data_IF_908030736320
#
_entry.id   IF_908030736320
#
_cell.length_a   1.000
_cell.length_b   1.000
_cell.length_c   1.000
_cell.angle_alpha   90.00
_cell.angle_beta   90.00
_cell.angle_gamma   90.00
#
_symmetry.space_group_name_H-M   'P 1'
#
loop_
_entity.id
_entity.type
_entity.pdbx_description
1 polymer ?
#
# COMPACT_ATOMS: atom_id res chain seq x y z
N UNK A 1 16.04 14.39 -55.26
CA UNK A 1 16.70 13.44 -53.91
C UNK A 1 15.69 13.44 -52.31
N UNK A 2 15.91 11.87 -51.68
CA UNK A 2 14.91 11.58 -50.92
C UNK A 2 15.16 13.00 -49.76
N UNK A 3 13.38 13.24 -48.45
CA UNK A 3 13.49 14.15 -47.79
C UNK A 3 13.37 13.61 -46.34
N UNK A 4 13.31 14.93 -45.66
CA UNK A 4 13.13 14.42 -44.00
C UNK A 4 13.03 13.96 -43.60
N UNK A 5 13.31 13.53 -42.10
CA UNK A 5 12.43 13.17 -40.75
C UNK A 5 13.04 13.83 -39.70
N UNK A 6 11.73 14.97 -39.62
CA UNK A 6 11.33 15.39 -38.14
C UNK A 6 10.04 14.64 -37.77
N UNK A 7 10.42 13.53 -36.86
CA UNK A 7 9.17 13.32 -36.26
C UNK A 7 8.23 13.74 -34.97
N UNK A 8 7.07 14.15 -35.51
CA UNK A 8 5.84 14.51 -34.16
C UNK A 8 4.66 13.54 -34.66
N UNK A 9 4.34 13.11 -33.17
CA UNK A 9 3.06 13.08 -33.01
C UNK A 9 2.52 11.29 -33.36
N UNK A 10 1.71 10.86 -32.05
CA UNK A 10 0.60 10.69 -32.00
C UNK A 10 0.22 9.32 -33.02
N UNK A 11 0.06 7.68 -31.97
CA UNK A 11 -1.10 7.00 -32.05
C UNK A 11 -1.40 6.46 -31.00
N UNK A 12 -2.74 6.29 -30.51
CA UNK A 12 -3.27 5.57 -29.54
C UNK A 12 -3.65 4.15 -30.48
N UNK A 13 -3.35 3.04 -29.78
CA UNK A 13 -2.93 1.50 -29.72
C UNK A 13 -4.22 1.47 -29.25
N UNK A 14 -4.92 1.12 -30.36
CA UNK A 14 -6.38 0.30 -31.17
C UNK A 14 -6.49 -1.15 -29.50
N UNK A 15 -7.12 -1.03 -28.75
CA UNK A 15 -7.54 -2.25 -28.33
C UNK A 15 -8.97 -3.06 -29.09
N UNK A 16 -8.73 -3.83 -29.92
CA UNK A 16 -9.50 -5.09 -30.32
C UNK A 16 -10.47 -5.50 -30.18
N UNK A 17 -11.72 -5.52 -29.70
CA UNK A 17 -12.60 -6.88 -29.69
C UNK A 17 -12.38 -7.62 -28.88
N UNK A 18 -13.15 -8.15 -28.16
CA UNK A 18 -13.80 -9.83 -27.76
C UNK A 18 -15.79 -9.44 -27.83
N UNK A 19 -16.57 -9.63 -28.98
CA UNK A 19 -17.73 -10.36 -28.77
C UNK A 19 -18.77 -10.78 -28.22
N UNK A 20 -19.70 -9.90 -28.78
CA UNK A 20 -20.86 -10.19 -29.41
C UNK A 20 -21.58 -12.00 -29.24
N UNK A 21 -22.55 -11.53 -28.23
CA UNK A 21 -23.47 -12.83 -28.63
C UNK A 21 -25.28 -12.06 -28.89
N UNK A 22 -25.51 -11.85 -29.99
CA UNK A 22 -26.70 -11.71 -30.33
C UNK A 22 -27.04 -12.73 -31.10
N UNK A 23 -28.38 -13.41 -30.12
CA UNK A 23 -29.24 -14.33 -30.27
C UNK A 23 -30.10 -14.14 -31.35
N UNK A 24 -30.49 -13.37 -32.22
CA UNK A 24 -31.45 -13.63 -33.21
C UNK A 24 -31.89 -15.01 -33.49
N UNK A 25 -33.49 -15.12 -32.74
CA UNK A 25 -34.78 -16.12 -32.96
C UNK A 25 -35.62 -14.78 -33.74
N UNK A 26 -35.82 -15.22 -35.27
CA UNK A 26 -37.22 -14.40 -35.77
C UNK A 26 -37.95 -15.43 -36.37
N UNK A 27 -39.15 -15.59 -35.71
CA UNK A 27 -40.26 -16.85 -36.65
C UNK A 27 -41.41 -15.31 -35.71
N UNK A 28 -42.34 -15.06 -35.91
CA UNK A 28 -43.63 -13.73 -36.59
C UNK A 28 -44.41 -14.12 -36.08
N UNK A 29 -44.87 -13.21 -34.95
CA UNK A 29 -46.62 -12.58 -34.71
C UNK A 29 -46.56 -11.22 -34.70
N UNK A 30 -47.83 -10.86 -35.71
CA UNK A 30 -48.77 -9.67 -35.42
C UNK A 30 -48.07 -8.61 -34.89
N UNK A 31 -47.77 -7.33 -35.08
CA UNK A 31 -47.46 -6.17 -34.25
C UNK A 31 -49.09 -5.70 -34.25
N UNK A 32 -49.26 -5.68 -32.65
CA UNK A 32 -50.53 -4.52 -32.18
C UNK A 32 -49.66 -3.43 -31.91
N UNK A 33 -50.19 -2.37 -32.54
CA UNK A 33 -49.64 -0.70 -32.68
C UNK A 33 -50.47 -0.54 -31.49
N UNK A 34 -49.76 -1.08 -30.05
CA UNK A 34 -49.84 -0.26 -29.29
C UNK A 34 -49.73 1.45 -29.04
N UNK A 35 -50.48 2.31 -29.44
CA UNK A 35 -49.90 4.11 -29.18
C UNK A 35 -49.41 3.61 -27.88
N UNK A 36 -48.32 4.37 -27.55
CA UNK A 36 -47.58 4.45 -26.26
C UNK A 36 -48.10 5.54 -25.55
N UNK A 37 -49.16 5.52 -24.72
CA UNK A 37 -50.06 6.31 -24.33
C UNK A 37 -49.61 6.37 -22.83
N UNK A 38 -48.22 6.00 -22.26
CA UNK A 38 -47.82 6.02 -21.04
C UNK A 38 -46.45 6.58 -21.13
N UNK A 39 -45.92 7.21 -20.11
CA UNK A 39 -44.49 7.77 -20.01
C UNK A 39 -43.17 6.66 -19.84
N UNK A 40 -43.11 6.31 -20.92
CA UNK A 40 -41.41 5.37 -21.05
C UNK A 40 -40.70 5.88 -20.54
N UNK A 41 -39.76 5.36 -20.27
CA UNK A 41 -38.20 5.66 -19.60
C UNK A 41 -37.93 4.58 -19.55
N UNK A 42 -36.20 4.75 -19.64
CA UNK A 42 -35.48 3.73 -19.57
C UNK A 42 -33.93 4.15 -19.33
N UNK A 43 -33.36 3.24 -18.52
CA UNK A 43 -32.26 4.08 -17.74
C UNK A 43 -30.80 3.88 -18.93
N UNK A 44 -30.07 5.18 -18.94
CA UNK A 44 -28.78 4.54 -19.43
C UNK A 44 -27.99 4.47 -17.62
N UNK A 45 -26.72 3.47 -17.97
CA UNK A 45 -25.98 3.39 -16.73
C UNK A 45 -24.54 3.52 -17.92
N UNK A 46 -24.40 5.00 -17.51
CA UNK A 46 -23.02 5.37 -17.42
C UNK A 46 -21.44 4.81 -16.07
N UNK A 47 -20.78 4.04 -16.30
CA UNK A 47 -19.42 3.70 -15.78
C UNK A 47 -18.13 4.07 -15.90
N UNK A 48 -17.35 4.40 -14.55
CA UNK A 48 -15.96 4.28 -14.49
C UNK A 48 -15.54 3.45 -14.00
N UNK A 49 -13.95 2.99 -13.83
CA UNK A 49 -13.97 2.20 -13.11
C UNK A 49 -11.70 2.09 -13.03
N UNK A 50 -11.46 2.55 -12.07
CA UNK A 50 -10.27 3.07 -11.90
C UNK A 50 -9.64 1.79 -10.57
N UNK A 51 -8.38 1.70 -10.80
CA UNK A 51 -7.40 0.51 -9.90
C UNK A 51 -7.44 1.23 -8.56
N UNK A 52 -7.37 0.35 -7.36
CA UNK A 52 -6.36 0.75 -6.38
C UNK A 52 -5.16 1.41 -6.12
N UNK A 53 -4.40 2.23 -6.16
CA UNK A 53 -2.52 1.98 -5.94
C UNK A 53 -2.03 3.33 -4.87
N UNK A 54 -1.13 2.74 -4.41
CA UNK A 54 -0.20 3.68 -3.39
C UNK A 54 1.13 3.69 -3.63
N UNK A 55 1.58 4.45 -3.34
CA UNK A 55 3.45 4.82 -2.91
C UNK A 55 3.99 4.12 -2.20
N UNK A 56 4.51 3.48 -1.28
CA UNK A 56 4.82 3.46 0.01
C UNK A 56 6.74 4.56 -0.26
N UNK A 57 6.49 5.17 1.68
CA UNK A 57 7.71 5.76 1.05
C UNK A 57 8.13 5.29 2.61
N UNK A 58 9.69 5.01 2.60
CA UNK A 58 10.17 4.49 4.18
C UNK A 58 11.94 5.68 3.81
N UNK A 59 11.99 6.06 4.86
CA UNK A 59 13.64 7.01 4.82
C UNK A 59 14.41 6.06 4.58
N UNK A 60 15.79 6.37 4.07
CA UNK A 60 17.17 5.33 3.53
C UNK A 60 17.23 4.70 4.72
N UNK A 61 17.28 5.36 6.04
CA UNK A 61 18.56 5.38 7.06
C UNK A 61 17.49 6.08 8.18
N UNK A 62 18.23 5.87 9.61
CA UNK A 62 17.50 6.36 10.80
C UNK A 62 19.26 6.08 12.08
N UNK A 63 19.28 7.41 12.48
CA UNK A 63 20.42 7.66 13.24
C UNK A 63 20.30 7.37 14.23
N UNK A 64 20.71 6.03 15.17
CA UNK A 64 20.30 5.58 16.64
C UNK A 64 21.32 6.40 17.25
N UNK A 65 20.89 6.88 18.75
CA UNK A 65 21.47 7.68 19.71
C UNK A 65 21.34 6.33 21.19
N UNK A 66 22.89 6.42 21.68
CA UNK A 66 22.91 5.61 22.94
C UNK A 66 22.35 6.15 24.40
N UNK A 67 21.65 7.30 24.38
CA UNK A 67 20.98 8.18 25.14
C UNK A 67 19.97 8.26 25.27
N UNK A 68 19.54 9.19 24.35
CA UNK A 68 18.08 9.26 23.61
C UNK A 68 17.08 8.43 22.92
N UNK A 69 15.60 7.94 23.16
CA UNK A 69 14.90 7.48 21.97
C UNK A 69 14.96 8.10 20.89
N UNK A 70 14.85 7.38 19.82
CA UNK A 70 15.04 7.89 18.33
C UNK A 70 13.44 7.68 17.69
N UNK A 71 13.12 8.68 17.15
CA UNK A 71 11.91 8.22 16.17
C UNK A 71 12.16 8.87 14.36
N UNK A 72 11.83 7.27 14.10
CA UNK A 72 12.26 7.18 12.87
C UNK A 72 10.18 7.37 12.39
N UNK A 73 10.10 7.43 10.31
CA UNK A 73 8.98 7.71 10.21
C UNK A 73 8.48 6.96 8.98
N UNK A 74 7.48 6.08 8.81
CA UNK A 74 7.05 5.55 7.44
C UNK A 74 5.70 5.78 7.33
N UNK A 75 5.66 5.63 6.07
CA UNK A 75 4.50 5.93 5.53
C UNK A 75 4.22 5.63 3.76
N UNK A 76 3.18 6.23 3.68
CA UNK A 76 2.62 6.77 2.34
C UNK A 76 3.24 8.04 1.42
N UNK A 77 3.56 7.99 0.49
CA UNK A 77 3.50 9.41 -0.44
C UNK A 77 2.35 9.55 -1.14
N UNK A 78 1.13 8.64 -1.83
CA UNK A 78 0.15 8.62 -2.18
C UNK A 78 -0.23 7.47 -1.82
N UNK A 79 -1.93 7.49 -2.16
CA UNK A 79 -3.13 6.70 -1.73
C UNK A 79 -4.14 6.96 -2.56
N UNK A 80 -4.62 5.77 -3.18
CA UNK A 80 -5.70 5.87 -4.06
C UNK A 80 -6.44 4.76 -3.71
N UNK A 81 -7.00 4.15 -3.27
CA UNK A 81 -8.24 3.09 -2.69
C UNK A 81 -9.23 3.12 -2.66
N UNK A 82 -10.25 2.42 -3.14
CA UNK A 82 -11.88 1.86 -3.03
C UNK A 82 -12.07 2.44 -1.47
N UNK A 83 -13.15 2.75 -0.99
CA UNK A 83 -13.89 2.75 0.63
C UNK A 83 -14.05 1.39 0.99
N UNK A 84 -14.10 0.39 0.42
CA UNK A 84 -13.68 -0.96 0.89
C UNK A 84 -12.71 -1.49 1.04
N UNK A 85 -11.33 -0.45 1.16
CA UNK A 85 -9.97 -1.07 1.30
C UNK A 85 -9.16 -0.41 1.84
N UNK A 86 -8.10 -0.74 2.34
CA UNK A 86 -6.91 -0.10 3.10
C UNK A 86 -5.65 -0.22 2.96
N UNK A 87 -4.62 0.21 2.91
CA UNK A 87 -3.01 -0.02 2.47
C UNK A 87 -2.25 -0.29 4.07
N UNK A 88 -2.24 -1.78 4.55
CA UNK A 88 -1.48 -2.29 5.63
C UNK A 88 -0.50 -2.04 5.26
N UNK A 89 0.40 -1.75 6.42
CA UNK A 89 2.30 -1.62 6.38
C UNK A 89 2.80 -2.63 7.47
N UNK A 90 3.64 -3.61 7.09
CA UNK A 90 4.11 -4.35 7.89
C UNK A 90 5.39 -4.61 8.07
N UNK A 91 6.65 -5.00 8.93
CA UNK A 91 7.41 -5.09 9.22
C UNK A 91 7.40 -6.83 9.09
N UNK A 92 8.34 -7.29 8.00
CA UNK A 92 8.34 -8.35 7.12
C UNK A 92 9.78 -9.31 7.67
N UNK A 93 10.91 -8.31 8.02
CA UNK A 93 11.82 -9.10 8.73
C UNK A 93 12.83 -7.76 9.18
N UNK A 94 13.60 -8.35 10.22
CA UNK A 94 15.04 -7.25 10.78
C UNK A 94 14.70 -7.07 12.42
N UNK A 95 13.59 -7.00 12.78
CA UNK A 95 12.99 -7.38 14.04
C UNK A 95 13.13 -8.59 15.00
N UNK A 96 13.58 -9.02 15.84
CA UNK A 96 13.61 -9.96 16.52
C UNK A 96 12.11 -10.56 17.52
N UNK A 97 12.30 -11.72 18.34
CA UNK A 97 11.07 -12.42 18.73
C UNK A 97 10.27 -11.17 19.73
N UNK A 98 11.41 -10.29 20.26
CA UNK A 98 11.03 -9.33 21.51
C UNK A 98 11.02 -8.12 21.06
N UNK A 99 10.69 -7.68 19.28
CA UNK A 99 10.76 -6.34 19.25
C UNK A 99 11.75 -5.53 18.80
N UNK A 100 13.10 -6.22 18.96
CA UNK A 100 13.97 -5.26 18.99
C UNK A 100 14.80 -5.43 17.69
N UNK A 101 15.21 -4.03 16.97
CA UNK A 101 15.99 -4.49 15.74
C UNK A 101 17.71 -4.60 16.66
N UNK A 102 18.34 -5.64 15.67
CA UNK A 102 19.63 -6.23 15.97
C UNK A 102 20.70 -5.17 15.11
N UNK A 103 21.78 -4.51 15.51
CA UNK A 103 22.63 -4.00 14.90
C UNK A 103 23.50 -4.78 15.14
N UNK A 104 24.82 -4.39 14.33
CA UNK A 104 26.27 -5.28 13.82
C UNK A 104 27.03 -4.38 13.89
N UNK A 105 28.29 -4.53 14.14
CA UNK A 105 29.46 -3.71 14.32
C UNK A 105 29.82 -4.49 12.48
N UNK A 106 30.09 -3.05 11.72
CA UNK A 106 30.25 -3.40 10.28
C UNK A 106 32.09 -3.99 10.77
N UNK A 107 33.29 -3.84 11.52
CA UNK A 107 34.07 -4.36 11.60
C UNK A 107 34.39 -5.39 12.34
N UNK A 108 33.50 -5.48 13.46
CA UNK A 108 33.69 -6.71 14.39
C UNK A 108 32.38 -7.27 14.57
N UNK A 109 32.05 -8.36 13.49
CA UNK A 109 30.49 -9.19 13.54
C UNK A 109 29.99 -9.70 15.32
N UNK A 110 30.85 -9.91 16.08
CA UNK A 110 30.82 -10.48 16.99
C UNK A 110 30.01 -9.74 17.94
N UNK A 111 30.25 -8.13 17.65
CA UNK A 111 29.73 -7.32 18.57
C UNK A 111 29.00 -6.41 17.91
N UNK A 112 27.58 -6.70 18.64
CA UNK A 112 26.29 -6.46 18.36
C UNK A 112 25.60 -5.44 20.20
N UNK A 113 24.82 -4.84 19.31
CA UNK A 113 23.79 -4.12 19.69
C UNK A 113 21.86 -3.75 19.41
N UNK A 114 21.51 -3.61 20.61
CA UNK A 114 19.67 -3.66 20.31
C UNK A 114 19.16 -2.53 20.52
N UNK A 115 18.09 -2.02 19.64
CA UNK A 115 17.23 -1.06 20.35
C UNK A 115 15.42 -1.92 19.97
N UNK A 116 15.04 -1.67 20.76
CA UNK A 116 13.62 -2.05 21.00
C UNK A 116 12.95 -1.15 19.91
N UNK A 117 11.99 -1.88 19.05
CA UNK A 117 11.14 -0.81 18.64
C UNK A 117 9.14 -0.82 18.66
N UNK A 118 9.08 0.35 18.70
CA UNK A 118 7.23 0.60 19.16
C UNK A 118 6.78 1.31 18.54
N UNK A 119 5.42 1.13 18.31
CA UNK A 119 4.36 1.41 17.88
C UNK A 119 4.07 3.25 18.35
N UNK A 120 4.22 3.33 19.94
CA UNK A 120 4.15 4.18 20.72
C UNK A 120 5.37 4.18 22.12
N UNK A 121 5.35 5.62 22.24
CA UNK A 121 6.51 6.17 23.35
C UNK A 121 6.32 5.40 24.35
N UNK A 122 7.01 4.52 25.02
CA UNK A 122 6.65 3.62 25.88
C UNK A 122 6.25 2.49 26.13
N UNK A 123 5.29 2.04 24.77
CA UNK A 123 4.25 1.35 24.69
C UNK A 123 4.84 -0.12 24.90
N UNK A 124 4.23 -1.25 24.16
CA UNK A 124 4.73 -2.33 23.76
C UNK A 124 5.57 -2.87 22.57
N UNK A 125 6.78 -3.68 22.69
CA UNK A 125 7.28 -4.02 21.37
C UNK A 125 6.46 -3.87 20.13
N UNK A 126 7.50 -3.61 19.30
CA UNK A 126 6.55 -4.54 18.01
C UNK A 126 6.73 -5.87 17.65
N UNK A 127 5.44 -6.62 17.35
CA UNK A 127 5.93 -8.08 16.80
C UNK A 127 6.71 -8.24 15.78
N UNK A 128 7.23 -9.49 15.89
CA UNK A 128 8.50 -9.43 14.55
C UNK A 128 7.48 -9.59 13.26
N UNK A 129 5.97 -9.48 13.38
CA UNK A 129 5.25 -9.92 11.84
C UNK A 129 4.21 -8.46 12.45
N UNK A 130 4.31 -7.28 13.09
CA UNK A 130 3.34 -6.63 13.23
C UNK A 130 2.92 -5.21 12.44
N UNK A 131 1.75 -4.79 12.44
CA UNK A 131 1.40 -3.98 11.75
C UNK A 131 1.84 -2.63 12.14
N UNK A 132 2.38 -2.35 11.17
CA UNK A 132 2.62 -0.52 11.80
C UNK A 132 1.71 0.39 11.34
N UNK A 133 1.03 0.42 10.71
CA UNK A 133 -0.04 1.19 9.95
C UNK A 133 -1.20 0.90 9.10
N UNK A 134 -1.76 1.54 8.90
CA UNK A 134 -3.13 1.22 8.38
C UNK A 134 -4.21 2.63 7.77
N UNK A 135 -3.99 2.68 6.43
CA UNK A 135 -4.03 4.17 5.62
C UNK A 135 -5.65 3.91 5.28
N UNK A 136 -6.80 4.68 4.95
CA UNK A 136 -7.61 5.27 4.13
C UNK A 136 -7.56 5.85 3.19
N UNK A 137 -8.32 6.05 2.04
CA UNK A 137 -8.57 7.15 1.08
C UNK A 137 -8.66 8.30 2.26
N UNK A 138 -9.39 8.63 2.89
CA UNK A 138 -9.34 9.39 3.89
C UNK A 138 -8.49 9.45 4.98
N UNK A 139 -6.63 9.17 5.55
CA UNK A 139 -6.18 8.97 6.05
C UNK A 139 -5.42 10.63 5.70
N UNK A 140 -4.85 11.31 6.39
CA UNK A 140 -4.27 11.96 6.95
C UNK A 140 -3.77 12.55 8.44
N UNK A 141 -2.45 12.55 8.68
CA UNK A 141 -1.17 12.08 8.16
C UNK A 141 -1.00 10.14 7.16
N UNK A 142 -0.57 10.76 5.99
CA UNK A 142 -0.45 9.21 5.76
C UNK A 142 1.29 8.44 6.41
N UNK A 143 1.24 8.58 7.26
CA UNK A 143 2.77 8.47 7.94
C UNK A 143 2.36 7.92 8.98
N UNK A 144 2.98 6.81 9.89
CA UNK A 144 3.53 6.65 11.80
C UNK A 144 4.55 6.37 11.52
N UNK A 145 4.70 6.61 13.03
CA UNK A 145 6.28 7.03 13.99
C UNK A 145 6.19 6.19 14.25
N UNK A 146 7.64 5.32 14.35
CA UNK A 146 7.98 4.05 14.90
C UNK A 146 8.88 4.78 16.00
N UNK A 147 9.49 4.53 17.40
CA UNK A 147 9.86 4.81 18.67
C UNK A 147 10.84 3.80 18.88
N UNK A 148 12.02 4.26 18.64
CA UNK A 148 13.60 3.53 19.12
C UNK A 148 13.64 3.95 20.10
N UNK A 149 13.93 2.72 21.20
CA UNK A 149 14.63 2.62 22.13
C UNK A 149 16.25 3.33 22.11
N UNK A 150 16.35 4.21 23.23
CA UNK A 150 18.35 4.28 23.37
C UNK A 150 19.19 3.09 23.34
N UNK A 151 20.26 2.74 22.56
CA UNK A 151 21.11 1.56 22.28
C UNK A 151 21.56 1.40 23.58
N UNK A 152 21.57 2.46 24.84
CA UNK A 152 22.93 2.80 26.07
C UNK A 152 24.32 2.09 25.86
N UNK A 153 24.86 1.57 26.86
CA UNK A 153 26.47 1.75 26.88
C UNK A 153 26.92 0.77 25.63
N UNK A 154 27.60 1.41 24.35
CA UNK A 154 27.63 0.36 23.36
C UNK A 154 29.55 0.92 23.29
N UNK A 155 30.01 -0.05 22.95
CA UNK A 155 31.42 0.39 22.13
C UNK A 155 31.95 0.90 20.93
N UNK A 156 32.31 1.61 21.36
CA UNK A 156 32.54 2.81 20.03
C UNK A 156 32.90 1.97 18.74
N UNK A 157 32.47 2.11 17.29
CA UNK A 157 31.87 0.99 16.27
C UNK A 157 31.19 1.81 15.04
N UNK A 158 31.15 1.33 13.95
CA UNK A 158 29.82 2.02 13.14
C UNK A 158 28.86 -0.13 12.73
N UNK A 159 27.70 0.43 13.85
CA UNK A 159 26.48 -0.48 13.45
C UNK A 159 25.36 -0.18 12.39
N UNK A 160 25.22 -1.23 12.15
CA UNK A 160 24.16 -1.25 11.08
C UNK A 160 23.15 -2.49 11.51
N UNK A 161 21.65 -2.21 11.34
CA UNK A 161 20.87 -3.36 11.40
C UNK A 161 19.76 -2.84 10.02
N UNK A 162 19.27 -3.51 9.60
CA UNK A 162 17.92 -3.73 8.18
C UNK A 162 16.91 -4.13 8.70
N UNK A 163 15.62 -3.20 8.42
CA UNK A 163 14.21 -3.71 8.83
C UNK A 163 13.52 -4.10 7.21
N UNK A 164 12.76 -4.75 6.95
CA UNK A 164 12.23 -4.93 6.06
C UNK A 164 10.63 -4.37 5.72
N UNK A 165 10.05 -3.79 5.58
CA UNK A 165 8.58 -3.34 5.20
C UNK A 165 8.19 -3.99 4.09
N UNK A 166 6.67 -4.22 4.17
CA UNK A 166 5.81 -4.40 3.17
C UNK A 166 4.33 -3.75 3.15
N UNK A 167 4.10 -2.92 2.03
CA UNK A 167 2.56 -1.86 2.16
C UNK A 167 1.93 -2.99 1.05
N UNK A 168 0.39 -3.67 1.39
CA UNK A 168 -0.45 -3.91 0.85
C UNK A 168 -1.74 -3.47 1.09
N UNK A 169 -2.52 -3.55 -0.53
CA UNK A 169 -3.93 -3.22 -0.09
C UNK A 169 -4.49 -4.25 0.74
N UNK A 170 -5.51 -4.37 1.61
CA UNK A 170 -6.58 -5.34 2.13
C UNK A 170 -7.66 -5.12 2.09
N UNK A 171 -8.68 -5.67 2.31
CA UNK A 171 -9.77 -5.34 2.69
C UNK A 171 -10.16 -5.08 4.13
N UNK A 172 -11.38 -3.91 4.39
CA UNK A 172 -11.62 -3.21 5.93
C UNK A 172 -11.99 -3.99 6.75
N UNK A 173 -12.99 -5.21 5.70
CA UNK A 173 -13.43 -5.97 6.15
C UNK A 173 -12.88 -7.58 6.84
N UNK A 174 -11.54 -7.51 6.59
CA UNK A 174 -10.97 -9.08 6.96
C UNK A 174 -9.88 -8.42 8.00
N UNK A 175 -10.26 -6.96 8.79
CA UNK A 175 -9.58 -7.02 10.05
C UNK A 175 -9.75 -7.27 11.58
N UNK A 176 -11.04 -8.24 11.68
CA UNK A 176 -11.86 -8.14 13.00
C UNK A 176 -12.34 -9.79 13.43
N UNK A 177 -11.79 -11.04 12.82
CA UNK A 177 -11.88 -12.09 12.89
C UNK A 177 -10.54 -12.72 14.02
N UNK A 178 -10.71 -12.25 14.80
CA UNK A 178 -10.21 -12.72 16.24
C UNK A 178 -11.35 -13.19 16.94
N UNK A 179 -11.67 -14.87 17.34
CA UNK A 179 -12.31 -15.55 17.94
C UNK A 179 -13.30 -15.61 18.89
N UNK A 180 -14.47 -16.05 18.74
CA UNK A 180 -15.63 -15.87 19.68
C UNK A 180 -14.86 -17.20 20.78
#
# INVERSE_FOLDING_TARGET
MYPENFKEETKMKKKLVAAMMVAVMTAGMVMPVSADTGVSSKNLTVGYEEESTFVLSIPAEVTLSETAGTIGTVGLSSINVSTTEKVQIRVTSGISAEGAVILTDMQDPGNTCTSTVRLEQGGDPLASDGIIAEFTMDSNPLTANLYFDALGNVPAGTYSGQMTYQASIVSTADAGATGE
#
